data_IF_635813949436
#
_entry.id   IF_635813949436
#
_cell.length_a   1.000
_cell.length_b   1.000
_cell.length_c   1.000
_cell.angle_alpha   90.00
_cell.angle_beta   90.00
_cell.angle_gamma   90.00
#
_symmetry.space_group_name_H-M   'P 1'
#
loop_
_entity.id
_entity.type
_entity.pdbx_description
1 polymer ?
#
# COMPACT_ATOMS: atom_id res chain seq x y z
N UNK A 1 -28.03 -46.64 -20.24
CA UNK A 1 -27.18 -45.87 -19.60
C UNK A 1 -28.20 -44.78 -19.09
N UNK A 2 -28.37 -44.41 -17.20
CA UNK A 2 -29.48 -43.71 -17.40
C UNK A 2 -29.26 -42.25 -17.76
N UNK A 3 -30.03 -41.47 -18.38
CA UNK A 3 -30.25 -39.77 -18.79
C UNK A 3 -30.37 -39.03 -17.31
N UNK A 4 -31.03 -39.66 -16.92
CA UNK A 4 -30.30 -38.89 -15.17
C UNK A 4 -29.53 -38.85 -14.38
N UNK A 5 -28.74 -39.85 -14.87
CA UNK A 5 -27.12 -40.17 -14.23
C UNK A 5 -26.34 -39.03 -15.19
N UNK A 6 -27.13 -38.98 -16.17
CA UNK A 6 -25.26 -38.30 -17.21
C UNK A 6 -25.62 -37.02 -16.96
N UNK A 7 -27.12 -36.26 -16.80
CA UNK A 7 -27.26 -35.27 -16.56
C UNK A 7 -26.91 -35.06 -14.74
N UNK A 8 -27.09 -35.50 -14.15
CA UNK A 8 -26.90 -35.21 -12.88
C UNK A 8 -24.99 -35.44 -12.13
N UNK A 9 -24.24 -35.50 -13.38
CA UNK A 9 -22.61 -35.54 -13.29
C UNK A 9 -22.91 -34.18 -14.14
N UNK A 10 -23.02 -33.85 -15.63
CA UNK A 10 -23.06 -32.68 -15.90
C UNK A 10 -23.43 -31.38 -14.82
N UNK A 11 -24.83 -31.28 -13.73
CA UNK A 11 -25.01 -30.57 -13.05
C UNK A 11 -23.68 -30.82 -11.86
N UNK A 12 -22.67 -31.55 -11.37
CA UNK A 12 -22.18 -31.57 -10.74
C UNK A 12 -20.91 -31.10 -10.70
N UNK A 13 -20.22 -31.36 -12.08
CA UNK A 13 -19.30 -30.93 -13.02
C UNK A 13 -19.72 -29.19 -13.11
N UNK A 14 -20.50 -28.95 -13.54
CA UNK A 14 -20.59 -27.62 -13.77
C UNK A 14 -20.58 -26.75 -12.65
N UNK A 15 -21.35 -27.00 -11.39
CA UNK A 15 -21.02 -26.71 -9.97
C UNK A 15 -19.80 -26.64 -9.34
N UNK A 16 -18.66 -27.73 -9.85
CA UNK A 16 -17.27 -27.82 -9.25
C UNK A 16 -16.80 -26.61 -10.15
N UNK A 17 -16.89 -26.65 -11.24
CA UNK A 17 -15.91 -25.53 -11.98
C UNK A 17 -16.62 -24.37 -11.64
N UNK A 18 -18.03 -24.13 -11.55
CA UNK A 18 -18.15 -22.65 -10.53
C UNK A 18 -17.59 -22.38 -9.35
N UNK A 19 -17.38 -23.19 -7.96
CA UNK A 19 -16.82 -23.20 -7.33
C UNK A 19 -15.38 -23.11 -7.37
N UNK A 20 -14.44 -23.84 -8.19
CA UNK A 20 -13.38 -23.26 -8.98
C UNK A 20 -12.78 -21.91 -9.38
N UNK A 21 -13.95 -21.38 -10.12
CA UNK A 21 -13.94 -19.77 -10.43
C UNK A 21 -13.91 -19.05 -9.48
N UNK A 22 -14.84 -19.49 -8.36
CA UNK A 22 -15.18 -18.74 -6.80
C UNK A 22 -14.33 -18.30 -6.17
N UNK A 23 -13.38 -19.67 -5.96
CA UNK A 23 -12.15 -19.29 -5.08
C UNK A 23 -11.03 -18.55 -6.00
N UNK A 24 -10.95 -19.32 -7.17
CA UNK A 24 -9.62 -18.26 -7.81
C UNK A 24 -10.09 -16.62 -7.84
N UNK A 25 -11.14 -16.26 -8.14
CA UNK A 25 -12.00 -15.08 -7.96
C UNK A 25 -11.56 -14.93 -6.49
N UNK A 26 -12.21 -14.91 -5.26
CA UNK A 26 -11.70 -14.80 -4.18
C UNK A 26 -10.00 -14.73 -3.84
N UNK A 27 -9.78 -15.30 -4.73
CA UNK A 27 -8.32 -15.17 -3.57
C UNK A 27 -7.05 -13.93 -4.77
N UNK A 28 -7.91 -13.96 -5.75
CA UNK A 28 -7.62 -12.69 -6.79
C UNK A 28 -7.55 -11.22 -6.79
N UNK A 29 -9.04 -11.74 -6.12
CA UNK A 29 -9.69 -10.53 -5.28
C UNK A 29 -8.94 -9.92 -3.69
N UNK A 30 -8.72 -11.07 -3.12
CA UNK A 30 -7.62 -10.96 -1.75
C UNK A 30 -6.30 -10.56 -2.08
N UNK A 31 -6.29 -10.38 -3.27
CA UNK A 31 -4.61 -10.00 -3.84
C UNK A 31 -4.25 -8.96 -4.39
N UNK A 32 -5.83 -7.89 -5.31
CA UNK A 32 -5.61 -6.90 -5.41
C UNK A 32 -5.97 -5.70 -3.80
N UNK A 33 -6.33 -6.75 -2.99
CA UNK A 33 -6.25 -5.62 -1.43
C UNK A 33 -5.15 -5.93 -0.67
N UNK A 34 -4.22 -6.86 -0.96
CA UNK A 34 -2.97 -6.76 0.06
C UNK A 34 -2.66 -5.25 -0.29
N UNK A 35 -2.52 -4.81 1.30
CA UNK A 35 -1.95 -3.61 2.10
C UNK A 35 -0.17 -4.03 1.61
N UNK A 36 -0.10 -2.88 0.98
CA UNK A 36 1.75 -3.01 1.05
C UNK A 36 2.38 -2.66 2.43
N UNK A 37 1.94 -2.75 3.18
CA UNK A 37 2.42 -2.43 5.13
C UNK A 37 3.48 -3.95 4.63
N UNK A 38 2.86 -4.91 4.25
CA UNK A 38 3.50 -6.67 3.72
C UNK A 38 4.76 -6.20 3.09
N UNK A 39 5.18 -5.23 2.50
CA UNK A 39 6.46 -5.31 1.65
C UNK A 39 7.62 -3.90 2.89
N UNK A 40 6.68 -3.30 3.91
CA UNK A 40 7.32 -2.54 4.69
C UNK A 40 8.19 -3.41 5.83
N UNK A 41 9.45 -2.98 5.75
CA UNK A 41 11.13 -3.93 6.67
C UNK A 41 10.50 -3.86 8.28
N UNK A 42 10.60 -4.76 8.78
CA UNK A 42 11.04 -4.79 10.46
C UNK A 42 11.69 -2.97 10.73
N UNK A 43 12.80 -2.58 10.27
CA UNK A 43 13.54 -1.70 10.48
C UNK A 43 12.73 -0.10 10.42
N UNK A 44 11.64 -0.33 9.39
CA UNK A 44 11.04 0.89 9.22
C UNK A 44 10.28 1.86 10.58
N UNK A 45 10.74 2.94 10.28
CA UNK A 45 10.46 3.89 11.87
C UNK A 45 9.54 4.61 11.43
N UNK A 46 8.49 4.66 9.68
CA UNK A 46 7.42 4.92 9.72
C UNK A 46 6.87 4.27 8.21
N UNK A 47 5.69 4.43 8.40
CA UNK A 47 4.90 3.75 6.97
C UNK A 47 3.71 4.36 7.07
N UNK A 48 3.15 5.23 6.14
CA UNK A 48 2.02 5.33 5.39
C UNK A 48 1.33 4.76 3.89
N UNK A 49 0.52 4.57 4.36
CA UNK A 49 -0.47 4.18 2.62
C UNK A 49 -1.15 4.76 2.36
N UNK A 50 -1.57 5.28 1.44
CA UNK A 50 -2.54 5.94 0.56
C UNK A 50 -3.47 4.94 -0.58
N UNK A 51 -4.83 5.04 0.06
CA UNK A 51 -5.56 4.30 -1.10
C UNK A 51 -6.20 5.15 -2.14
N UNK A 52 -5.52 4.93 -3.32
CA UNK A 52 -6.23 6.04 -4.27
C UNK A 52 -7.13 5.50 -5.67
N UNK A 53 -7.14 4.22 -5.38
CA UNK A 53 -8.52 3.69 -6.26
C UNK A 53 -9.83 3.76 -4.97
N UNK A 54 -9.91 4.65 -3.85
CA UNK A 54 -10.68 4.68 -3.10
C UNK A 54 -11.54 5.78 -3.42
N UNK A 55 -13.02 5.58 -3.65
CA UNK A 55 -13.98 6.41 -3.95
C UNK A 55 -14.24 7.36 -3.06
N UNK A 56 -14.70 7.05 -1.79
CA UNK A 56 -14.51 8.30 -1.08
C UNK A 56 -13.07 9.20 -0.84
N UNK A 57 -12.08 8.59 -1.16
CA UNK A 57 -10.96 9.83 -1.22
C UNK A 57 -11.13 10.61 -2.36
N UNK A 58 -11.28 9.83 -3.71
CA UNK A 58 -11.30 10.57 -4.95
C UNK A 58 -12.85 11.57 -4.83
N UNK A 59 -13.72 11.18 -4.32
CA UNK A 59 -14.61 12.23 -4.46
C UNK A 59 -13.91 13.36 -3.82
N UNK A 60 -13.39 13.12 -2.14
CA UNK A 60 -13.06 14.40 -1.45
C UNK A 60 -11.82 15.42 -2.24
N UNK A 61 -11.29 14.82 -2.77
CA UNK A 61 -10.15 15.59 -3.69
C UNK A 61 -10.25 16.03 -4.72
N UNK A 62 -11.59 15.91 -4.83
CA UNK A 62 -12.48 16.64 -6.52
C UNK A 62 -13.47 17.44 -6.05
N UNK A 63 -13.69 17.61 -4.35
CA UNK A 63 -14.41 19.03 -4.18
C UNK A 63 -13.68 19.77 -3.35
N UNK A 64 -11.88 19.06 -3.43
CA UNK A 64 -11.26 20.14 -2.68
C UNK A 64 -10.51 20.16 -2.66
N UNK A 65 -9.63 21.10 -3.93
CA UNK A 65 -8.83 21.19 -5.15
C UNK A 65 -7.40 21.48 -3.92
N UNK A 66 -7.52 22.53 -2.69
CA UNK A 66 -6.35 22.72 -1.66
C UNK A 66 -5.79 20.93 -1.24
N UNK A 67 -7.29 20.26 -0.95
CA UNK A 67 -6.40 18.93 -0.27
C UNK A 67 -5.59 18.31 -1.64
N UNK A 68 -5.92 18.61 -2.57
CA UNK A 68 -5.35 17.88 -3.97
C UNK A 68 -3.83 18.22 -4.28
N UNK A 69 -3.62 19.66 -4.48
CA UNK A 69 -2.63 20.49 -3.60
C UNK A 69 -1.71 19.74 -3.02
N UNK A 70 -2.16 19.54 -1.25
CA UNK A 70 -1.16 19.42 -0.82
C UNK A 70 -0.92 17.49 -0.54
N UNK A 71 -1.47 17.14 -1.20
CA UNK A 71 -1.39 15.44 -1.60
C UNK A 71 -0.35 15.26 -2.69
N UNK A 72 -0.47 16.26 -3.42
CA UNK A 72 0.73 15.93 -4.49
C UNK A 72 2.20 16.71 -4.46
N UNK A 73 2.18 18.18 -3.49
CA UNK A 73 2.78 18.35 -2.76
C UNK A 73 3.67 17.59 -1.64
N UNK A 74 3.08 16.32 -0.86
CA UNK A 74 3.18 15.62 -0.37
C UNK A 74 4.44 14.21 -0.40
N UNK A 75 3.62 14.19 -1.69
CA UNK A 75 4.40 12.71 -2.70
C UNK A 75 5.07 13.25 -3.13
N UNK A 76 5.48 14.64 -3.57
CA UNK A 76 6.82 15.29 -4.74
C UNK A 76 7.91 15.92 -3.56
N UNK A 77 7.44 15.99 -2.29
CA UNK A 77 8.16 16.43 -1.44
C UNK A 77 9.32 14.93 -0.64
N UNK A 78 8.49 13.94 -0.52
CA UNK A 78 8.76 13.04 -0.15
C UNK A 78 9.57 12.11 -1.28
N UNK A 79 10.03 12.62 -2.41
CA UNK A 79 10.88 11.86 -3.58
C UNK A 79 10.40 11.04 -4.37
N UNK A 80 9.26 11.16 -4.20
CA UNK A 80 8.11 10.47 -5.45
C UNK A 80 8.72 10.57 -7.02
N UNK A 81 8.99 10.22 -8.05
CA UNK A 81 9.72 10.42 -9.38
C UNK A 81 8.21 10.86 -9.91
N UNK A 82 8.09 12.15 -10.32
CA UNK A 82 7.38 12.90 -10.66
C UNK A 82 6.49 12.34 -12.58
N UNK A 83 7.37 11.79 -12.82
CA UNK A 83 7.25 11.17 -14.16
C UNK A 83 6.51 9.81 -13.92
N UNK A 84 6.65 9.42 -12.29
CA UNK A 84 5.85 8.24 -11.85
C UNK A 84 3.79 8.85 -11.51
N UNK A 85 4.73 9.89 -10.67
CA UNK A 85 2.92 10.53 -10.14
C UNK A 85 2.30 10.76 -10.85
N UNK A 86 2.44 11.49 -11.99
CA UNK A 86 2.20 12.14 -13.26
C UNK A 86 2.07 11.50 -14.62
N UNK A 87 2.32 10.49 -14.22
CA UNK A 87 2.74 8.99 -15.45
C UNK A 87 1.27 8.75 -15.82
N UNK A 88 1.38 7.93 -17.19
CA UNK A 88 -0.39 7.08 -17.71
C UNK A 88 0.03 5.80 -17.03
N UNK A 89 0.47 5.21 -16.06
CA UNK A 89 0.47 4.05 -14.82
C UNK A 89 -0.55 4.51 -13.86
N UNK A 90 -1.65 3.94 -14.34
CA UNK A 90 -3.38 3.73 -12.91
C UNK A 90 -2.20 3.05 -11.56
N UNK A 91 -2.20 4.37 -11.00
CA UNK A 91 -1.94 3.64 -9.24
C UNK A 91 -2.57 3.52 -8.64
N UNK A 92 -3.10 2.12 -8.11
CA UNK A 92 -4.40 2.01 -7.14
C UNK A 92 -3.79 2.35 -5.93
N UNK A 93 -2.31 1.59 -5.14
CA UNK A 93 -2.01 2.52 -3.81
C UNK A 93 -0.54 3.03 -4.00
N UNK A 94 -0.59 4.05 -3.26
CA UNK A 94 0.82 4.01 -2.76
C UNK A 94 1.60 4.47 -1.07
N UNK A 95 2.96 3.12 -1.27
CA UNK A 95 3.26 3.25 0.37
C UNK A 95 4.22 3.78 0.45
N UNK A 96 4.85 4.97 1.50
CA UNK A 96 5.68 5.44 2.27
C UNK A 96 6.34 4.77 2.99
N UNK A 97 7.44 4.69 2.77
CA UNK A 97 8.30 3.74 4.01
C UNK A 97 9.50 4.90 4.12
N UNK A 98 9.34 4.74 5.39
CA UNK A 98 10.88 6.00 5.95
C UNK A 98 11.70 4.76 7.13
N UNK A 99 13.09 4.64 6.58
CA UNK A 99 13.72 4.03 7.47
C UNK A 99 14.98 4.95 8.03
N UNK A 100 15.86 3.99 8.83
CA UNK A 100 17.13 5.05 9.51
C UNK A 100 18.18 4.99 8.07
N UNK A 101 18.90 6.12 7.75
CA UNK A 101 19.64 6.08 7.17
C UNK A 101 21.22 6.07 7.69
N UNK A 102 21.87 6.20 7.05
CA UNK A 102 23.67 6.20 7.46
C UNK A 102 23.53 8.03 8.21
N UNK A 103 24.71 7.98 9.11
CA UNK A 103 24.92 9.14 10.11
C UNK A 103 22.87 10.09 10.68
N UNK A 104 22.22 9.54 10.28
CA UNK A 104 20.90 9.91 10.87
C UNK A 104 19.92 10.70 9.76
N UNK A 105 20.57 10.51 8.97
CA UNK A 105 19.43 11.23 7.59
C UNK A 105 18.67 9.43 7.59
N UNK A 106 17.19 10.07 7.57
CA UNK A 106 16.03 9.25 6.85
C UNK A 106 16.37 9.00 5.68
N UNK A 107 16.32 7.47 5.37
CA UNK A 107 15.72 7.12 3.75
C UNK A 107 14.67 6.93 3.48
N UNK A 108 13.84 7.14 2.09
CA UNK A 108 12.20 6.80 1.85
C UNK A 108 12.61 6.27 0.29
N UNK A 109 11.36 5.43 0.52
CA UNK A 109 10.97 4.56 -0.50
C UNK A 109 9.51 4.25 -0.58
N UNK A 110 9.11 4.14 -1.87
CA UNK A 110 7.70 4.49 -2.19
C UNK A 110 7.42 2.82 -2.77
N UNK A 111 6.32 2.32 -1.84
CA UNK A 111 5.88 1.45 -2.50
C UNK A 111 4.71 1.39 -3.43
N UNK A 112 4.59 1.13 -4.70
CA UNK A 112 3.48 1.33 -5.95
C UNK A 112 2.95 -0.29 -5.97
N UNK A 113 1.58 0.19 -5.88
CA UNK A 113 0.86 -0.66 -6.37
C UNK A 113 -0.11 -0.42 -7.65
N UNK A 114 0.11 -1.11 -8.81
CA UNK A 114 -0.84 -0.56 -9.83
C UNK A 114 -1.92 -1.65 -10.00
N UNK A 115 -2.85 -0.83 -10.72
CA UNK A 115 -4.22 -2.11 -11.19
C UNK A 115 -3.73 -2.70 -12.28
N UNK A 116 -2.32 -2.23 -13.25
CA UNK A 116 -2.24 -3.37 -14.31
C UNK A 116 -0.80 -3.59 -14.04
N UNK A 117 0.12 -4.20 -14.62
CA UNK A 117 1.54 -4.13 -14.87
C UNK A 117 2.13 -3.12 -15.13
N UNK A 118 2.75 -3.30 -13.34
CA UNK A 118 3.58 -2.38 -13.52
C UNK A 118 5.27 -2.31 -14.19
N UNK A 119 5.55 -3.61 -14.79
CA UNK A 119 6.86 -3.28 -15.75
C UNK A 119 6.84 -2.50 -16.99
N UNK A 120 5.65 -1.34 -17.24
CA UNK A 120 5.54 -0.80 -18.19
C UNK A 120 5.97 0.64 -17.40
N UNK A 121 6.51 0.30 -16.29
CA UNK A 121 7.32 1.76 -15.38
C UNK A 121 8.90 1.76 -15.55
N UNK A 122 9.36 0.25 -16.01
CA UNK A 122 10.41 0.03 -16.26
C UNK A 122 11.35 1.08 -17.46
N UNK A 123 10.10 1.33 -18.50
CA UNK A 123 10.28 2.31 -19.67
C UNK A 123 10.31 4.02 -19.66
N UNK A 124 10.19 4.38 -18.02
CA UNK A 124 9.96 5.09 -17.68
C UNK A 124 11.63 5.79 -17.23
N UNK A 125 12.08 7.23 -17.41
CA UNK A 125 13.34 7.35 -17.58
C UNK A 125 13.42 8.26 -15.87
N UNK A 126 13.76 6.76 -15.01
CA UNK A 126 14.01 7.36 -13.88
C UNK A 126 15.66 7.97 -13.10
N UNK A 127 15.87 8.79 -13.55
CA UNK A 127 17.26 8.93 -13.49
C UNK A 127 17.66 9.12 -11.97
N UNK A 128 18.69 8.56 -11.39
CA UNK A 128 18.95 8.85 -9.90
C UNK A 128 17.54 7.93 -9.10
N UNK A 129 17.27 7.15 -9.39
CA UNK A 129 16.12 6.55 -8.59
C UNK A 129 16.67 4.66 -8.99
N UNK A 130 16.81 4.04 -7.68
CA UNK A 130 16.56 2.43 -8.02
C UNK A 130 14.91 1.89 -8.09
N UNK A 131 14.71 1.28 -9.04
CA UNK A 131 13.28 0.63 -9.64
C UNK A 131 13.65 -0.83 -9.45
N UNK A 132 12.63 -1.60 -8.57
CA UNK A 132 12.37 -3.06 -9.24
C UNK A 132 10.69 -3.14 -8.58
N UNK A 133 10.24 -4.21 -9.54
CA UNK A 133 9.01 -5.06 -9.23
C UNK A 133 9.29 -5.75 -8.32
N UNK A 134 8.45 -6.07 -6.89
CA UNK A 134 8.81 -7.33 -6.21
C UNK A 134 7.20 -8.43 -6.63
N UNK A 135 6.29 -8.09 -6.95
CA UNK A 135 5.53 -8.75 -7.69
C UNK A 135 4.49 -8.28 -8.51
N UNK A 136 4.36 -9.19 -9.54
CA UNK A 136 3.10 -8.89 -10.29
C UNK A 136 2.45 -6.94 -10.78
N UNK A 137 2.21 -6.93 -9.46
CA UNK A 137 1.40 -5.74 -9.64
C UNK A 137 2.10 -4.71 -8.28
N UNK A 138 2.82 -4.61 -7.69
CA UNK A 138 3.93 -4.08 -6.40
C UNK A 138 5.65 -3.64 -7.12
N UNK A 139 5.85 -2.55 -6.80
CA UNK A 139 7.23 -2.21 -7.29
C UNK A 139 7.68 -1.10 -6.10
N UNK A 140 8.88 -1.04 -6.09
CA UNK A 140 9.52 -0.59 -5.53
C UNK A 140 10.71 0.94 -5.76
N UNK A 141 10.27 2.08 -5.63
CA UNK A 141 10.95 3.13 -6.20
C UNK A 141 12.12 4.10 -5.05
N UNK A 142 13.13 4.27 -5.42
CA UNK A 142 14.00 4.77 -3.92
C UNK A 142 15.03 5.95 -4.50
N UNK A 143 15.61 6.50 -4.26
CA UNK A 143 16.82 7.14 -4.43
C UNK A 143 17.59 6.39 -3.90
N UNK A 144 17.61 6.00 -2.59
CA UNK A 144 18.60 5.17 -1.72
C UNK A 144 18.88 3.98 -1.85
N UNK A 145 20.00 4.14 -2.57
CA UNK A 145 20.59 2.27 -2.55
C UNK A 145 20.54 1.50 -1.21
N UNK A 146 20.34 2.08 0.10
CA UNK A 146 20.59 1.30 1.32
C UNK A 146 18.43 1.04 1.17
N UNK A 147 17.82 1.36 1.04
CA UNK A 147 16.12 1.13 1.26
C UNK A 147 16.06 0.36 0.36
N UNK A 148 16.71 0.68 -1.35
CA UNK A 148 16.37 -0.30 -2.29
C UNK A 148 16.57 -1.85 -1.74
N UNK A 149 18.30 -1.91 -0.97
CA UNK A 149 18.31 -3.01 -0.70
C UNK A 149 17.68 -3.79 0.17
N UNK A 150 17.28 -3.15 1.35
CA UNK A 150 16.20 -3.31 2.40
C UNK A 150 15.04 -4.11 1.64
N UNK A 151 14.58 -3.14 1.27
CA UNK A 151 12.95 -3.72 0.94
C UNK A 151 12.89 -5.20 -0.69
N UNK A 152 14.05 -4.89 -1.30
CA UNK A 152 14.44 -5.81 -2.16
C UNK A 152 14.86 -7.38 -2.00
N UNK A 153 15.51 -7.10 -0.71
CA UNK A 153 16.07 -8.06 0.00
C UNK A 153 15.17 -8.98 1.11
N UNK A 154 13.99 -8.45 1.35
CA UNK A 154 12.61 -8.50 2.18
C UNK A 154 12.23 -9.30 1.90
N UNK A 155 12.24 -10.80 2.10
CA UNK A 155 11.58 -12.13 1.37
C UNK A 155 10.07 -11.68 2.62
N UNK A 156 9.25 -11.68 2.16
CA UNK A 156 7.25 -11.92 3.31
C UNK A 156 7.74 -12.89 4.20
N UNK A 157 8.21 -12.77 5.09
CA UNK A 157 8.43 -13.66 6.59
C UNK A 157 7.43 -13.31 7.19
N UNK A 158 6.46 -14.54 7.00
CA UNK A 158 4.97 -14.70 7.94
C UNK A 158 4.63 -13.84 9.21
N UNK A 159 4.45 -12.62 8.97
CA UNK A 159 4.08 -11.94 10.39
C UNK A 159 5.57 -11.09 11.37
N UNK A 160 6.00 -9.71 10.81
CA UNK A 160 5.40 -8.78 11.87
C UNK A 160 4.18 -9.12 12.63
N UNK A 161 4.22 -9.51 13.77
CA UNK A 161 3.76 -9.08 14.66
C UNK A 161 2.60 -7.74 13.92
N UNK A 162 1.28 -7.87 13.85
CA UNK A 162 0.36 -6.99 12.92
C UNK A 162 0.09 -6.30 14.29
N UNK A 163 0.53 -5.16 14.62
CA UNK A 163 0.13 -3.99 14.86
C UNK A 163 -1.28 -3.64 14.30
N UNK A 164 -2.59 -4.62 14.81
CA UNK A 164 -3.58 -4.49 14.26
C UNK A 164 -4.08 -2.69 14.21
N UNK A 165 -3.56 -1.80 13.44
CA UNK A 165 -4.48 -1.37 12.59
C UNK A 165 -5.75 -2.21 12.50
N UNK A 166 -6.80 -1.54 12.24
CA UNK A 166 -8.05 -2.54 12.29
C UNK A 166 -7.44 -2.24 10.36
N UNK A 167 -7.89 -3.58 10.02
CA UNK A 167 -8.57 -3.79 8.38
C UNK A 167 -9.82 -3.36 8.29
N UNK A 168 -9.71 -1.98 9.02
CA UNK A 168 -11.23 -0.97 8.26
C UNK A 168 -10.71 -0.97 7.09
N UNK A 169 -11.39 -0.09 5.82
CA UNK A 169 -11.39 0.25 4.03
C UNK A 169 -10.96 1.69 4.61
N UNK A 170 -9.56 2.33 5.33
CA UNK A 170 -9.36 3.24 5.70
C UNK A 170 -8.85 4.47 4.46
N UNK A 171 -8.93 5.04 4.27
CA UNK A 171 -8.67 5.85 3.07
C UNK A 171 -6.42 6.03 3.12
N UNK A 172 -6.48 6.01 4.30
CA UNK A 172 -5.09 6.49 4.86
C UNK A 172 -4.49 5.44 5.89
N UNK A 173 -3.63 4.32 5.79
CA UNK A 173 -3.52 3.62 6.65
C UNK A 173 -2.11 3.57 7.09
N UNK A 174 -1.44 3.34 8.03
CA UNK A 174 -0.09 3.50 8.50
C UNK A 174 0.40 3.53 10.15
N UNK A 175 1.57 3.34 10.26
CA UNK A 175 2.61 3.33 11.44
C UNK A 175 3.85 4.28 11.54
N UNK A 176 3.94 4.78 12.80
CA UNK A 176 5.62 4.77 13.38
C UNK A 176 5.69 4.53 14.20
N UNK A 177 7.06 4.10 14.59
CA UNK A 177 7.36 3.41 15.93
C UNK A 177 7.11 4.50 16.92
N UNK A 178 7.09 3.79 18.20
CA UNK A 178 6.55 4.62 19.38
C UNK A 178 8.18 5.54 20.10
N UNK A 179 8.73 5.04 19.31
CA UNK A 179 10.40 6.16 20.45
C UNK A 179 10.24 7.72 19.17
N UNK A 180 9.67 7.27 18.23
CA UNK A 180 9.41 8.78 16.89
C UNK A 180 8.28 9.34 17.28
N UNK A 181 7.21 8.97 18.15
CA UNK A 181 5.94 9.21 18.09
C UNK A 181 5.64 10.44 19.53
N UNK A 182 6.54 10.64 20.45
CA UNK A 182 5.97 11.48 21.17
C UNK A 182 6.90 12.91 21.03
N UNK A 183 7.63 13.34 20.65
CA UNK A 183 7.41 14.43 20.06
C UNK A 183 6.90 15.22 18.54
N UNK A 184 6.22 14.45 18.15
CA UNK A 184 5.36 15.19 16.64
C UNK A 184 4.20 14.91 16.22
N UNK A 185 3.37 13.89 17.09
CA UNK A 185 2.12 13.83 16.71
C UNK A 185 1.09 14.96 17.23
N UNK A 186 1.42 15.14 18.52
CA UNK A 186 0.53 16.21 18.98
C UNK A 186 0.15 17.26 18.35
N UNK A 187 1.24 17.86 17.56
CA UNK A 187 0.52 19.00 16.41
C UNK A 187 -0.28 18.95 15.30
N UNK A 188 0.02 17.46 14.99
CA UNK A 188 -0.77 17.05 13.56
C UNK A 188 -2.51 16.72 13.42
N UNK A 189 -2.42 15.72 14.98
CA UNK A 189 -3.69 15.47 15.32
C UNK A 189 -4.75 16.10 15.83
N UNK A 190 -4.43 17.67 16.56
CA UNK A 190 -4.99 18.93 16.66
C UNK A 190 -5.18 19.75 16.41
N UNK A 191 -5.26 19.72 14.32
CA UNK A 191 -5.47 20.65 13.39
C UNK A 191 -6.62 19.51 12.27
N UNK A 192 -6.01 18.10 12.25
CA UNK A 192 -7.02 17.08 11.31
C UNK A 192 -8.15 16.89 11.75
N UNK A 193 -7.90 16.46 13.19
CA UNK A 193 -8.95 16.08 13.25
C UNK A 193 -9.67 16.64 14.66
N UNK A 194 -11.24 17.82 14.17
CA UNK A 194 -11.36 18.02 15.63
C UNK A 194 -12.51 17.00 16.34
N UNK A 195 -11.85 16.62 17.52
CA UNK A 195 -12.73 15.97 18.42
C UNK A 195 -13.26 14.50 18.30
N UNK A 196 -12.16 13.50 18.08
CA UNK A 196 -13.08 12.48 18.88
C UNK A 196 -11.80 12.26 19.89
N UNK A 197 -12.54 12.03 21.13
CA UNK A 197 -11.93 11.53 22.55
C UNK A 197 -10.92 10.57 22.35
N UNK A 198 -10.20 10.23 21.88
CA UNK A 198 -8.63 8.45 22.30
C UNK A 198 -8.54 8.39 23.86
N UNK A 199 -9.56 8.07 24.48
CA UNK A 199 -9.58 7.59 25.55
C UNK A 199 -8.53 6.48 25.33
N UNK A 200 -7.36 7.09 25.60
CA UNK A 200 -5.89 5.80 26.19
C UNK A 200 -6.05 5.42 27.15
N UNK A 201 -7.03 4.25 27.94
CA UNK A 201 -7.02 3.26 29.27
C UNK A 201 -5.73 2.79 29.43
N UNK A 202 -4.61 3.67 29.99
CA UNK A 202 -3.71 3.07 30.80
C UNK A 202 -4.23 2.00 31.61
N UNK A 203 -4.33 0.82 31.15
CA UNK A 203 -4.11 -0.37 32.43
C UNK A 203 -2.71 -0.65 33.74
N UNK A 204 -3.61 0.06 34.48
CA UNK A 204 -2.67 -0.57 35.52
C UNK A 204 -2.25 -1.90 36.20
#
# INVERSE_FOLDING_TARGET
MNKGKILFLLIISAVAIALIAVVFWYDNYQEKFRSLSLYAPESALAYVEINLADNDLNNYLDQHQEAKDYLEKFILENEMAANIWRGDAVIDRLGLVILPGESGQLEKAWLIHGSDDLRKLEATELVDYFYTVLDDQIAVLTKSKKAFKEINSFKQVKGMARLNFKKDDSLINGFVKGDLWASSWGKITSSILPDKQLELKQDK
#
